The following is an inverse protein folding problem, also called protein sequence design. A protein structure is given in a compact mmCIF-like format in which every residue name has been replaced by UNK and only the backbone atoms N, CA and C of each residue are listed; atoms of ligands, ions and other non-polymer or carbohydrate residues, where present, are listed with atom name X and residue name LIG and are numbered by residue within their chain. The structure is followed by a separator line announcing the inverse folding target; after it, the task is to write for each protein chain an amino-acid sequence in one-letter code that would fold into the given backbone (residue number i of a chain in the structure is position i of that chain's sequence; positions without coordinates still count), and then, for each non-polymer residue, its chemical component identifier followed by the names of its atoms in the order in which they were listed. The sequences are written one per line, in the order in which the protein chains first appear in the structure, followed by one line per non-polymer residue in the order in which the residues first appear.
data_IF_042773036213
#
_entry.id   IF_042773036213
#
_cell.length_a   1.000
_cell.length_b   1.000
_cell.length_c   1.000
_cell.angle_alpha   90.00
_cell.angle_beta   90.00
_cell.angle_gamma   90.00
#
_symmetry.space_group_name_H-M   'P 1'
#
loop_
_entity.id
_entity.type
_entity.pdbx_description
1 polymer ?
#
# COMPACT_ATOMS: atom_id res chain seq x y z
N UNK A 1 36.70 -4.95 24.82
CA UNK A 1 35.63 -5.74 25.20
C UNK A 1 34.04 -5.43 24.61
N UNK A 2 33.53 -5.92 24.02
CA UNK A 2 32.37 -5.96 23.47
C UNK A 2 31.59 -7.08 22.85
N UNK A 3 30.92 -8.09 24.12
CA UNK A 3 30.53 -9.21 23.87
C UNK A 3 30.32 -9.31 21.75
N UNK A 4 30.48 -10.19 20.94
CA UNK A 4 29.76 -10.73 19.75
C UNK A 4 28.61 -11.37 20.16
N UNK A 5 27.57 -10.47 20.63
CA UNK A 5 25.80 -11.44 20.65
C UNK A 5 26.20 -11.55 19.24
N UNK A 6 25.42 -13.29 19.21
CA UNK A 6 25.41 -13.68 17.78
C UNK A 6 24.23 -13.23 17.34
N UNK A 7 23.53 -13.08 16.15
CA UNK A 7 22.58 -12.72 15.40
C UNK A 7 21.42 -12.86 15.82
N UNK A 8 21.08 -14.40 16.32
CA UNK A 8 19.78 -14.50 17.36
C UNK A 8 19.91 -14.05 18.19
N UNK A 9 20.59 -13.78 19.26
CA UNK A 9 20.62 -12.91 20.34
C UNK A 9 20.20 -11.42 20.67
N UNK A 10 20.48 -10.99 19.14
CA UNK A 10 20.19 -9.86 18.71
C UNK A 10 18.80 -9.38 18.12
N UNK A 11 18.54 -10.93 17.32
CA UNK A 11 16.73 -11.09 17.20
C UNK A 11 16.27 -11.32 17.96
N UNK A 12 16.03 -12.22 19.21
CA UNK A 12 15.57 -12.16 20.19
C UNK A 12 15.10 -10.95 21.17
N UNK A 13 16.28 -10.27 21.48
CA UNK A 13 16.32 -9.14 22.22
C UNK A 13 15.20 -7.87 21.29
N UNK A 14 16.27 -8.08 19.95
CA UNK A 14 14.47 -7.16 19.26
C UNK A 14 13.29 -7.57 19.20
N UNK A 15 12.78 -8.45 19.61
CA UNK A 15 11.28 -8.96 19.06
C UNK A 15 10.84 -8.66 20.95
N UNK A 16 11.43 -9.02 21.54
CA UNK A 16 11.04 -8.89 23.14
C UNK A 16 10.79 -7.28 23.49
N UNK A 17 12.16 -6.22 22.53
CA UNK A 17 12.16 -4.83 22.34
C UNK A 17 10.72 -4.47 21.85
N UNK A 18 9.92 -5.04 20.72
CA UNK A 18 8.72 -4.76 20.18
C UNK A 18 7.23 -5.19 21.16
N UNK A 19 7.84 -6.50 21.33
CA UNK A 19 6.49 -6.82 22.06
C UNK A 19 6.37 -6.01 23.16
N UNK A 20 7.43 -5.05 23.97
CA UNK A 20 7.33 -4.07 24.78
C UNK A 20 7.07 -3.29 24.64
N UNK A 21 7.19 -2.54 23.67
CA UNK A 21 6.62 -1.23 22.59
C UNK A 21 5.43 -0.64 21.85
N UNK A 22 4.71 -2.34 21.56
CA UNK A 22 3.34 -3.01 21.02
C UNK A 22 2.45 -2.81 21.50
N UNK A 23 3.11 -3.62 23.21
CA UNK A 23 1.94 -4.23 24.04
C UNK A 23 0.85 -2.89 24.84
N UNK A 24 -1.07 -3.31 24.47
CA UNK A 24 -1.94 -2.31 24.74
C UNK A 24 -1.63 -1.64 25.97
N UNK A 25 -1.67 -0.01 25.57
CA UNK A 25 -1.11 0.36 27.06
C UNK A 25 -2.86 0.25 27.59
N UNK A 26 -3.06 0.02 28.84
CA UNK A 26 -4.12 0.28 29.82
C UNK A 26 -4.96 1.31 30.18
N UNK A 27 -5.71 2.22 28.79
CA UNK A 27 -5.88 3.39 29.51
C UNK A 27 -7.27 3.16 30.44
N UNK A 28 -7.40 4.37 31.00
CA UNK A 28 -8.46 4.65 31.69
C UNK A 28 -9.56 5.35 30.84
N UNK A 29 -10.88 5.39 31.17
CA UNK A 29 -12.06 5.79 30.57
C UNK A 29 -12.02 7.15 30.20
N UNK A 30 -11.38 8.39 30.54
CA UNK A 30 -11.25 9.61 30.08
C UNK A 30 -9.73 9.78 29.47
N UNK A 31 -9.47 8.77 28.84
CA UNK A 31 -7.50 9.16 28.31
C UNK A 31 -8.22 8.91 26.18
N UNK A 32 -8.08 10.19 25.83
CA UNK A 32 -7.99 9.82 24.52
C UNK A 32 -7.39 8.54 24.31
N UNK A 33 -8.09 7.98 23.29
CA UNK A 33 -7.68 6.95 22.41
C UNK A 33 -6.62 6.87 21.54
N UNK A 34 -5.07 6.76 21.99
CA UNK A 34 -4.32 6.39 21.02
C UNK A 34 -4.25 5.90 20.04
N UNK A 35 -2.91 5.58 19.37
CA UNK A 35 -2.73 4.49 18.81
C UNK A 35 -2.99 2.85 18.74
N UNK A 36 -3.65 1.77 17.90
CA UNK A 36 -3.41 1.18 18.26
C UNK A 36 -2.49 -0.16 17.78
N UNK A 37 -2.40 -1.12 17.93
CA UNK A 37 -0.96 -1.40 17.46
C UNK A 37 -1.97 -3.05 17.49
N UNK A 38 -1.67 -3.60 16.01
CA UNK A 38 -2.02 -4.76 15.91
C UNK A 38 -0.74 -5.76 15.07
N UNK A 39 -0.87 -6.83 15.67
CA UNK A 39 0.23 -8.26 14.80
C UNK A 39 -0.47 -8.46 13.56
N UNK A 40 0.47 -8.28 12.76
CA UNK A 40 0.23 -8.91 11.35
C UNK A 40 0.12 -10.56 11.63
N UNK A 41 0.64 -11.13 12.41
CA UNK A 41 0.00 -12.49 12.77
C UNK A 41 -1.22 -13.28 13.51
N UNK A 42 -1.87 -11.70 14.35
CA UNK A 42 -3.29 -11.79 15.11
C UNK A 42 -4.13 -11.69 13.96
N UNK A 43 -4.03 -10.25 12.92
CA UNK A 43 -4.54 -9.73 12.03
C UNK A 43 -5.07 -11.28 10.76
N UNK A 44 -3.72 -11.84 10.39
CA UNK A 44 -3.85 -13.19 9.27
C UNK A 44 -5.06 -14.14 10.30
N UNK A 45 -5.41 -14.27 11.18
CA UNK A 45 -5.69 -15.37 12.19
C UNK A 45 -7.67 -14.60 11.68
N UNK A 46 -7.92 -13.72 12.00
CA UNK A 46 -9.47 -12.38 11.81
C UNK A 46 -9.54 -12.46 10.26
N UNK A 47 -8.67 -12.45 9.37
CA UNK A 47 -8.53 -11.96 8.36
C UNK A 47 -8.23 -13.09 7.22
N UNK A 48 -8.26 -14.78 7.67
CA UNK A 48 -7.69 -15.78 6.87
C UNK A 48 -7.90 -15.65 5.40
N UNK A 49 -6.45 -15.04 4.40
CA UNK A 49 -6.72 -15.01 3.23
C UNK A 49 -6.66 -16.41 2.58
N UNK A 50 -7.99 -16.79 1.48
CA UNK A 50 -8.51 -17.81 1.15
C UNK A 50 -7.92 -18.21 -0.65
N UNK A 51 -7.15 -17.30 -1.01
CA UNK A 51 -6.62 -16.80 -2.14
C UNK A 51 -5.14 -17.03 -2.56
N UNK A 52 -4.51 -18.14 -3.12
CA UNK A 52 -3.11 -18.13 -3.55
C UNK A 52 -2.75 -17.04 -4.82
N UNK A 53 -3.84 -16.54 -5.37
CA UNK A 53 -3.25 -15.37 -6.17
C UNK A 53 -2.31 -14.61 -5.87
N UNK A 54 -1.41 -14.11 -6.72
CA UNK A 54 -0.42 -13.08 -6.24
C UNK A 54 -1.24 -11.70 -6.38
N UNK A 55 -1.50 -11.09 -5.32
CA UNK A 55 -2.42 -10.43 -5.09
C UNK A 55 -2.52 -9.01 -4.27
N UNK A 56 -1.77 -8.12 -4.98
CA UNK A 56 -1.70 -7.12 -4.07
C UNK A 56 -1.12 -6.44 -5.45
N UNK A 57 -2.00 -5.76 -6.25
CA UNK A 57 -1.46 -4.96 -6.78
C UNK A 57 -2.54 -3.59 -6.56
N UNK A 58 -2.51 -2.88 -5.43
CA UNK A 58 -3.19 -2.34 -4.45
C UNK A 58 -2.99 -0.77 -5.36
N UNK A 59 -4.20 -0.69 -5.87
CA UNK A 59 -4.19 0.73 -7.23
C UNK A 59 -4.55 1.68 -6.39
N UNK A 60 -4.47 2.75 -6.55
CA UNK A 60 -4.98 3.76 -5.87
C UNK A 60 -6.12 4.44 -6.91
N UNK A 61 -7.15 4.59 -6.19
CA UNK A 61 -8.63 4.75 -6.95
C UNK A 61 -8.75 6.58 -7.85
N UNK A 62 -8.96 6.66 -8.67
CA UNK A 62 -9.12 7.99 -8.96
C UNK A 62 -9.85 7.62 -10.47
N UNK A 63 -11.26 7.48 -10.21
CA UNK A 63 -11.63 6.83 -11.60
C UNK A 63 -12.14 8.80 -12.56
N UNK A 64 -11.87 9.35 -12.08
CA UNK A 64 -11.84 11.15 -12.70
C UNK A 64 -11.74 10.98 -13.96
N UNK A 65 -10.58 10.36 -14.37
CA UNK A 65 -10.43 10.43 -15.93
C UNK A 65 -11.23 9.88 -16.79
N UNK A 66 -12.39 8.92 -16.34
CA UNK A 66 -13.70 8.61 -16.84
C UNK A 66 -14.63 9.13 -16.98
N UNK A 67 -15.16 10.05 -15.78
CA UNK A 67 -15.85 11.18 -15.92
C UNK A 67 -15.85 12.96 -16.63
N UNK A 68 -14.30 12.79 -16.66
CA UNK A 68 -13.83 14.31 -17.44
C UNK A 68 -14.11 13.76 -18.58
N UNK A 69 -14.14 12.38 -19.39
CA UNK A 69 -14.07 11.82 -20.77
C UNK A 69 -15.83 11.77 -21.27
N UNK A 70 -16.74 11.39 -20.09
CA UNK A 70 -17.88 11.37 -20.66
C UNK A 70 -18.66 12.87 -20.61
N UNK A 71 -18.28 13.56 -19.67
CA UNK A 71 -18.28 14.98 -19.64
C UNK A 71 -17.93 15.81 -21.40
N UNK A 72 -16.62 15.39 -21.00
CA UNK A 72 -16.14 16.09 -22.68
C UNK A 72 -17.10 15.75 -23.71
N UNK A 73 -17.22 14.09 -24.07
CA UNK A 73 -18.25 13.70 -25.23
C UNK A 73 -19.54 14.25 -24.95
N UNK A 74 -20.45 14.37 -23.81
CA UNK A 74 -21.19 14.76 -23.68
C UNK A 74 -21.49 16.50 -24.50
N UNK A 75 -20.94 17.10 -24.12
CA UNK A 75 -20.43 18.37 -24.52
C UNK A 75 -20.09 18.41 -26.22
N UNK A 76 -19.27 17.61 -26.69
CA UNK A 76 -19.39 17.57 -28.25
C UNK A 76 -20.82 17.10 -28.38
N UNK A 77 -21.53 16.30 -27.78
CA UNK A 77 -22.96 15.49 -28.82
C UNK A 77 -23.61 16.76 -28.98
N UNK A 78 -23.89 17.49 -27.41
CA UNK A 78 -24.58 18.59 -27.37
C UNK A 78 -24.07 19.42 -28.30
N UNK A 79 -23.12 19.98 -28.60
CA UNK A 79 -22.60 21.18 -29.26
C UNK A 79 -22.44 20.80 -31.04
N UNK A 80 -22.44 19.59 -31.61
CA UNK A 80 -22.70 18.58 -32.77
C UNK A 80 -24.28 18.99 -33.05
N UNK A 81 -25.10 18.64 -32.20
CA UNK A 81 -26.51 18.63 -32.13
C UNK A 81 -27.04 20.08 -32.11
N UNK A 82 -26.94 21.37 -31.58
CA UNK A 82 -27.11 22.43 -32.18
C UNK A 82 -26.72 23.57 -32.82
N UNK A 83 -25.89 22.92 -33.63
CA UNK A 83 -25.30 23.56 -35.15
C UNK A 83 -24.76 25.28 -34.81
N UNK A 84 -25.20 25.73 -33.51
CA UNK A 84 -24.88 27.31 -33.37
C UNK A 84 -23.81 27.75 -33.00
N UNK A 85 -22.97 27.12 -32.54
CA UNK A 85 -22.12 27.69 -31.26
C UNK A 85 -20.62 27.35 -32.67
N UNK A 86 -20.25 26.45 -33.00
CA UNK A 86 -19.24 26.68 -34.21
C UNK A 86 -19.25 26.91 -35.55
N UNK A 87 -18.65 27.77 -36.70
CA UNK A 87 -18.46 27.73 -37.69
C UNK A 87 -17.97 26.38 -38.34
N UNK A 88 -18.50 25.82 -39.30
CA UNK A 88 -18.04 24.65 -40.45
C UNK A 88 -16.66 24.34 -39.71
N UNK A 89 -16.26 24.90 -40.46
CA UNK A 89 -14.44 24.42 -40.61
C UNK A 89 -13.55 24.58 -39.16
N UNK A 90 -14.36 25.30 -38.22
CA UNK A 90 -13.88 24.73 -36.39
C UNK A 90 -14.04 23.65 -36.31
N UNK A 91 -14.95 22.43 -36.85
CA UNK A 91 -15.38 21.45 -36.61
C UNK A 91 -14.01 20.31 -36.01
N UNK A 92 -13.39 20.54 -37.84
CA UNK A 92 -11.89 19.43 -37.07
C UNK A 92 -10.59 20.06 -36.23
N UNK A 93 -10.69 21.03 -36.00
CA UNK A 93 -10.12 21.71 -35.02
C UNK A 93 -10.42 21.47 -33.37
N UNK A 94 -11.91 21.05 -33.22
CA UNK A 94 -12.14 20.82 -31.78
C UNK A 94 -11.89 19.58 -31.72
N UNK A 95 -12.41 18.90 -32.59
CA UNK A 95 -11.98 17.51 -33.03
C UNK A 95 -11.26 16.91 -32.32
N UNK A 96 -10.25 17.30 -33.14
CA UNK A 96 -8.41 16.83 -32.57
C UNK A 96 -8.07 16.99 -31.56
N UNK A 97 -8.53 18.44 -31.07
CA UNK A 97 -8.23 19.04 -29.27
C UNK A 97 -8.86 18.33 -28.84
N UNK A 98 -10.24 17.79 -28.78
CA UNK A 98 -10.74 16.86 -27.66
C UNK A 98 -9.99 15.62 -27.78
N UNK A 99 -9.57 15.20 -29.08
CA UNK A 99 -8.79 13.42 -29.11
C UNK A 99 -7.27 14.23 -28.29
N UNK A 100 -6.61 15.07 -28.42
CA UNK A 100 -5.84 15.40 -27.56
C UNK A 100 -6.02 15.51 -26.07
N UNK A 101 -7.01 16.20 -25.59
CA UNK A 101 -7.24 16.63 -24.07
C UNK A 101 -7.57 14.63 -23.67
N UNK A 102 -8.34 14.01 -24.70
CA UNK A 102 -8.45 12.58 -23.83
C UNK A 102 -7.26 12.02 -24.12
N UNK A 103 -6.32 11.91 -25.20
CA UNK A 103 -5.06 11.18 -25.00
C UNK A 103 -4.39 11.75 -23.60
N UNK A 104 -4.14 13.03 -22.95
CA UNK A 104 -3.23 13.75 -22.28
C UNK A 104 -4.29 12.83 -20.87
N UNK A 105 -5.63 12.91 -20.44
CA UNK A 105 -6.09 12.23 -19.65
C UNK A 105 -5.97 11.06 -19.59
N UNK A 106 -6.24 10.30 -20.76
CA UNK A 106 -5.62 8.75 -20.33
C UNK A 106 -4.27 8.60 -20.18
N UNK A 107 -3.04 9.50 -20.53
CA UNK A 107 -1.69 8.89 -19.89
C UNK A 107 -1.29 9.53 -18.45
N UNK A 108 -2.76 10.39 -18.23
CA UNK A 108 -2.24 11.05 -16.87
C UNK A 108 -2.89 9.71 -15.87
N UNK A 109 -4.42 9.15 -15.99
CA UNK A 109 -5.08 8.17 -15.76
C UNK A 109 -4.05 6.80 -15.61
N UNK A 110 -3.64 6.24 -16.49
CA UNK A 110 -2.85 5.17 -16.55
C UNK A 110 -1.17 5.40 -15.70
N UNK A 111 -0.88 6.76 -15.30
CA UNK A 111 0.16 7.02 -15.07
C UNK A 111 -0.03 6.86 -13.46
N UNK A 112 -1.74 7.29 -13.17
CA UNK A 112 -2.02 7.17 -11.81
C UNK A 112 -2.42 6.19 -11.03
N UNK A 113 -2.57 5.20 -12.01
CA UNK A 113 -3.42 3.76 -11.85
C UNK A 113 -1.77 2.77 -11.67
N UNK A 114 -0.69 3.29 -10.89
CA UNK A 114 0.52 2.41 -10.71
C UNK A 114 0.21 1.34 -9.46
N UNK A 115 0.55 0.82 -9.53
CA UNK A 115 0.40 0.20 -7.65
C UNK A 115 1.37 0.58 -6.89
N UNK A 116 0.44 0.60 -5.69
CA UNK A 116 1.71 1.66 -4.82
C UNK A 116 1.85 0.51 -3.80
N UNK A 117 1.81 -1.32 -3.54
CA UNK A 117 2.35 -1.95 -2.97
C UNK A 117 2.43 -2.90 -4.21
N UNK A 118 3.29 -4.05 -4.30
CA UNK A 118 4.07 -4.91 -5.11
C UNK A 118 4.62 -6.70 -4.26
N UNK A 119 3.98 -7.49 -4.50
CA UNK A 119 4.24 -8.45 -3.87
C UNK A 119 4.41 -9.51 -4.67
N UNK A 120 5.64 -10.53 -4.33
CA UNK A 120 6.54 -11.13 -5.11
C UNK A 120 6.60 -12.55 -4.40
N UNK A 121 6.94 -14.02 -4.63
CA UNK A 121 7.50 -14.74 -3.97
C UNK A 121 8.81 -14.25 -2.77
N UNK A 122 9.66 -13.22 -3.55
CA UNK A 122 10.67 -13.38 -3.08
C UNK A 122 10.92 -12.05 -2.04
N UNK A 123 9.71 -10.90 -1.87
CA UNK A 123 9.41 -10.39 -0.97
C UNK A 123 8.44 -9.42 -1.35
N UNK A 124 8.51 -7.76 -1.00
CA UNK A 124 7.21 -6.97 -1.44
C UNK A 124 7.81 -5.55 -1.72
N UNK A 125 7.44 -4.87 -2.13
CA UNK A 125 7.82 -3.66 -2.94
C UNK A 125 6.99 -2.00 -2.60
N UNK A 126 7.05 -1.42 -2.14
CA UNK A 126 6.60 -0.27 -1.51
C UNK A 126 6.97 0.65 -2.39
N UNK A 127 5.88 0.83 -4.08
CA UNK A 127 6.68 1.68 -5.26
C UNK A 127 6.69 3.32 -5.08
N UNK A 128 5.93 4.28 -3.82
CA UNK A 128 5.95 5.54 -3.72
C UNK A 128 7.33 5.78 -3.22
N UNK A 129 7.80 5.34 -2.34
CA UNK A 129 9.54 5.19 -2.17
C UNK A 129 10.62 4.37 -2.43
N UNK A 130 10.16 3.34 -3.01
CA UNK A 130 10.90 2.52 -3.81
C UNK A 130 11.37 1.47 -2.67
N UNK A 131 10.92 1.57 -1.96
CA UNK A 131 11.20 0.69 -0.85
C UNK A 131 11.13 -1.26 -1.43
N UNK A 132 11.92 -1.97 -1.03
CA UNK A 132 11.60 -3.26 -1.37
C UNK A 132 12.38 -3.84 -0.13
N UNK A 133 11.50 -4.85 0.15
CA UNK A 133 12.08 -5.61 1.53
C UNK A 133 12.16 -7.08 0.85
N UNK A 134 12.84 -7.94 1.32
CA UNK A 134 12.58 -9.47 1.19
C UNK A 134 11.84 -10.48 2.21
N UNK A 135 11.62 -11.37 2.21
CA UNK A 135 10.54 -12.07 3.22
C UNK A 135 11.43 -12.52 4.28
N UNK A 136 12.56 -12.86 3.94
CA UNK A 136 13.78 -13.87 4.67
C UNK A 136 14.12 -12.79 5.53
N UNK A 137 14.18 -11.61 5.30
CA UNK A 137 14.92 -10.36 5.98
C UNK A 137 13.56 -9.59 6.83
N UNK A 138 12.54 -9.67 6.67
CA UNK A 138 11.63 -9.60 7.61
C UNK A 138 11.20 -10.24 9.18
N UNK A 139 12.04 -9.39 10.09
CA UNK A 139 11.93 -10.07 11.56
C UNK A 139 10.24 -9.93 11.75
N UNK A 140 9.34 -9.06 12.08
CA UNK A 140 8.17 -8.57 12.72
C UNK A 140 7.59 -7.37 11.96
N UNK A 141 5.96 -7.47 11.73
CA UNK A 141 5.08 -6.99 10.61
C UNK A 141 4.09 -6.54 12.26
N UNK A 142 3.68 -4.78 12.06
CA UNK A 142 2.82 -4.42 12.76
C UNK A 142 2.19 -3.52 12.33
N UNK A 143 0.62 -3.51 12.16
CA UNK A 143 -0.47 -2.35 11.63
C UNK A 143 -0.71 -1.39 13.05
N UNK A 144 -0.51 -0.17 12.93
CA UNK A 144 -1.10 0.69 13.60
C UNK A 144 -2.10 1.68 13.09
N UNK A 145 -2.42 1.48 13.53
CA UNK A 145 -4.04 2.44 13.64
C UNK A 145 -4.29 3.59 14.68
N UNK A 146 -3.95 4.81 13.74
CA UNK A 146 -4.05 5.93 14.43
C UNK A 146 -5.65 6.42 14.85
N UNK A 147 -6.44 6.87 15.78
CA UNK A 147 -7.31 7.16 16.21
C UNK A 147 -7.82 8.82 15.81
N UNK A 148 -8.84 9.40 15.43
CA UNK A 148 -9.04 10.36 15.56
C UNK A 148 -10.04 10.73 13.93
N UNK A 149 -10.12 12.08 13.96
CA UNK A 149 -10.80 12.79 12.93
C UNK A 149 -10.40 12.20 11.31
N UNK A 150 -9.14 12.11 11.40
CA UNK A 150 -8.42 11.52 10.46
C UNK A 150 -7.43 10.19 10.59
N UNK A 151 -8.55 9.10 10.78
CA UNK A 151 -8.04 7.93 11.09
C UNK A 151 -6.53 7.57 10.39
N UNK A 152 -5.87 6.94 10.65
CA UNK A 152 -4.10 7.12 9.76
C UNK A 152 -3.74 5.34 10.03
N UNK A 153 -3.66 4.72 9.31
CA UNK A 153 -3.21 3.25 9.25
C UNK A 153 -1.58 3.07 8.65
N UNK A 154 -0.94 2.80 9.55
CA UNK A 154 0.86 2.40 8.90
C UNK A 154 0.83 1.00 9.10
N UNK A 155 1.56 0.56 8.28
CA UNK A 155 2.53 -1.03 8.57
C UNK A 155 3.97 -0.80 8.83
N UNK A 156 4.42 -1.08 9.66
CA UNK A 156 5.65 -1.30 10.36
C UNK A 156 6.44 -2.31 10.58
N UNK A 157 7.67 -2.07 9.11
CA UNK A 157 7.81 -3.40 8.78
C UNK A 157 9.46 -3.36 9.59
N UNK A 158 9.42 -4.20 10.36
CA UNK A 158 10.84 -4.25 11.25
C UNK A 158 11.73 -5.72 10.60
N UNK A 159 12.54 -5.31 9.98
CA UNK A 159 13.66 -6.34 8.92
C UNK A 159 14.94 -5.97 9.06
N UNK A 160 15.96 -6.93 9.01
CA UNK A 160 17.33 -7.32 9.35
C UNK A 160 18.15 -6.93 7.71
N UNK A 161 19.01 -5.79 7.74
CA UNK A 161 19.75 -6.07 6.40
C UNK A 161 20.87 -6.36 6.62
N UNK A 162 21.40 -7.41 6.02
CA UNK A 162 22.70 -8.20 5.55
C UNK A 162 24.00 -7.00 5.23
N UNK A 163 23.88 -6.77 4.48
CA UNK A 163 25.32 -5.43 3.88
C UNK A 163 25.43 -4.37 5.13
N UNK A 164 24.56 -4.59 6.12
CA UNK A 164 24.76 -3.22 7.16
C UNK A 164 24.74 -3.76 8.65
N UNK A 165 24.46 -4.95 8.37
CA UNK A 165 24.43 -5.77 9.68
C UNK A 165 23.78 -5.10 10.64
N UNK A 166 22.46 -4.40 10.66
CA UNK A 166 21.56 -3.60 11.33
C UNK A 166 20.23 -3.75 11.05
N UNK A 167 19.20 -4.01 12.03
CA UNK A 167 18.08 -3.90 11.59
C UNK A 167 17.32 -2.49 12.00
N UNK A 168 16.44 -2.46 10.98
CA UNK A 168 15.77 -1.03 10.83
C UNK A 168 14.11 -1.69 10.89
N UNK A 169 13.51 -0.28 10.88
CA UNK A 169 12.02 -0.18 10.90
C UNK A 169 11.63 0.46 9.09
N UNK A 170 10.71 0.46 8.81
CA UNK A 170 9.75 1.17 7.89
C UNK A 170 8.36 1.04 7.89
N UNK A 171 7.76 2.68 7.95
CA UNK A 171 6.46 2.90 7.77
C UNK A 171 6.25 3.18 6.76
N UNK A 172 5.17 2.15 6.27
CA UNK A 172 4.06 2.45 5.23
C UNK A 172 2.68 2.66 5.27
N UNK A 173 2.47 4.03 5.10
CA UNK A 173 1.30 4.74 4.88
C UNK A 173 0.43 3.59 4.10
N UNK A 174 -0.51 3.07 4.77
CA UNK A 174 -1.87 2.08 4.14
C UNK A 174 -2.82 3.17 3.46
N UNK A 175 -3.61 4.30 4.30
CA UNK A 175 -4.52 5.00 3.63
C UNK A 175 -4.06 5.66 2.25
N UNK A 176 -3.27 5.27 1.46
CA UNK A 176 -3.04 5.47 0.05
C UNK A 176 -3.50 4.19 -0.57
N UNK A 177 -3.75 3.33 -0.22
CA UNK A 177 -4.09 2.30 -1.12
C UNK A 177 -5.66 2.18 -0.76
N UNK A 178 -6.39 1.68 -1.58
CA UNK A 178 -8.24 1.54 -1.85
C UNK A 178 -8.23 0.41 -1.32
N UNK A 179 -7.93 -0.59 -0.90
CA UNK A 179 -8.39 -1.69 0.43
C UNK A 179 -8.27 -1.34 2.07
N UNK A 180 -9.11 -2.35 2.45
CA UNK A 180 -9.01 -2.27 4.05
C UNK A 180 -7.57 -2.54 4.04
N UNK A 181 -6.56 -2.02 4.87
CA UNK A 181 -5.58 -2.17 5.58
C UNK A 181 -5.12 -3.00 6.54
N UNK A 182 -6.07 -3.76 7.05
CA UNK A 182 -6.37 -4.83 7.95
C UNK A 182 -5.99 -5.92 7.19
N UNK A 183 -6.85 -5.79 6.02
CA UNK A 183 -6.79 -6.89 4.58
C UNK A 183 -5.50 -7.12 4.10
N UNK A 184 -4.74 -5.80 3.55
CA UNK A 184 -3.52 -5.55 3.38
C UNK A 184 -2.59 -6.36 4.21
N UNK A 185 -2.40 -6.08 5.47
CA UNK A 185 -1.46 -6.66 6.54
C UNK A 185 -1.69 -7.84 6.65
N UNK A 186 -2.72 -8.63 7.03
CA UNK A 186 -2.75 -10.34 6.72
C UNK A 186 -2.55 -11.09 5.17
N UNK A 187 -2.85 -10.54 4.59
CA UNK A 187 -1.95 -10.66 2.90
C UNK A 187 -0.57 -10.76 2.89
N UNK A 188 -0.09 -9.53 3.31
CA UNK A 188 1.60 -9.95 3.43
C UNK A 188 1.88 -10.77 4.65
N UNK A 189 1.40 -10.89 5.90
CA UNK A 189 1.64 -12.32 6.81
C UNK A 189 1.50 -13.37 6.29
N UNK A 190 0.81 -13.55 5.42
CA UNK A 190 0.30 -15.11 4.56
C UNK A 190 0.96 -15.39 3.23
N UNK A 191 1.46 -14.16 2.84
CA UNK A 191 2.21 -14.45 1.63
C UNK A 191 4.61 -14.67 2.25
N UNK A 192 4.36 -14.06 3.17
CA UNK A 192 5.71 -14.51 3.84
C UNK A 192 5.53 -15.67 4.46
N UNK A 193 4.42 -16.25 5.69
CA UNK A 193 4.45 -17.29 6.16
C UNK A 193 4.29 -18.28 4.99
N UNK A 194 3.99 -18.32 3.56
CA UNK A 194 3.60 -19.44 2.35
C UNK A 194 5.64 -19.18 1.94
N UNK A 195 6.34 -17.80 1.57
CA UNK A 195 7.64 -17.82 1.15
C UNK A 195 8.44 -18.87 2.39
N UNK A 196 7.80 -18.46 3.14
CA UNK A 196 9.11 -19.21 4.43
C UNK A 196 9.00 -20.84 4.70
N UNK A 197 7.66 -21.37 4.49
CA UNK A 197 7.36 -22.43 4.04
C UNK A 197 7.99 -23.35 3.20
N UNK A 198 7.90 -22.61 1.78
CA UNK A 198 8.66 -22.93 0.48
C UNK A 198 10.36 -23.07 0.74
N UNK A 199 10.83 -22.72 1.79
CA UNK A 199 12.35 -22.67 1.54
C UNK A 199 12.80 -24.07 2.66
N UNK A 200 13.38 -24.93 1.63
CA UNK A 200 13.77 -26.13 2.64
C UNK A 200 14.66 -25.80 3.69
N UNK A 201 14.42 -26.80 5.12
CA UNK A 201 15.46 -26.63 6.08
C UNK A 201 16.70 -27.32 5.76
N UNK A 202 17.25 -26.38 5.53
CA UNK A 202 18.85 -26.93 5.37
C UNK A 202 19.79 -26.32 6.63
#
# INVERSE_FOLDING_TARGET
MNSSTSFNERKKQLLQALEERYAPVEKSWWQTSGSKFFASNELLKEYPVTTDRPMAVFIAAYPWGIWAFVGFAGIFISSWYYEQLFAKDMWPIVLLAAVIIVLILLNISMQLQKPVLKVDEEGFRYLRNGFYCSWSSVIAMYMEEEQGEDAKNYLHVHYYDAGTDTFFEEIIALNSINEDPEVITAALEYFRCKALQAVPAD
#
